data_IF_212775148810
#
_entry.id   IF_212775148810
#
_cell.length_a   1.000
_cell.length_b   1.000
_cell.length_c   1.000
_cell.angle_alpha   90.00
_cell.angle_beta   90.00
_cell.angle_gamma   90.00
#
_symmetry.space_group_name_H-M   'P 1'
#
loop_
_entity.id
_entity.type
_entity.pdbx_description
1 polymer ?
#
# COMPACT_ATOMS: atom_id res chain seq x y z
N UNK A 1 6.03 18.79 -1.01
CA UNK A 1 6.28 17.52 -1.91
C UNK A 1 5.42 16.63 -1.76
N UNK A 2 4.17 16.46 -2.10
CA UNK A 2 2.81 16.16 -1.20
C UNK A 2 2.70 14.76 -1.61
N UNK A 3 2.31 15.02 -3.09
CA UNK A 3 2.43 13.93 -4.09
C UNK A 3 3.40 12.49 -3.95
N UNK A 4 4.64 13.20 -3.66
CA UNK A 4 5.80 12.03 -3.18
C UNK A 4 5.57 11.68 -1.91
N UNK A 5 5.36 12.19 -0.72
CA UNK A 5 5.01 11.62 0.23
C UNK A 5 3.68 11.16 0.38
N UNK A 6 2.74 10.93 -0.45
CA UNK A 6 1.76 10.63 -0.04
C UNK A 6 1.86 8.74 -0.94
N UNK A 7 2.42 9.01 -1.96
CA UNK A 7 2.95 8.00 -2.70
C UNK A 7 3.80 6.66 -2.28
N UNK A 8 4.85 7.53 -1.33
CA UNK A 8 5.68 6.78 -0.63
C UNK A 8 5.54 6.20 0.80
N UNK A 9 4.08 6.87 1.81
CA UNK A 9 3.43 6.29 2.15
C UNK A 9 2.06 5.48 1.96
N UNK A 10 1.79 5.34 0.84
CA UNK A 10 0.80 4.66 0.10
C UNK A 10 -0.68 5.37 0.31
N UNK A 11 -0.95 6.58 1.23
CA UNK A 11 -1.92 6.59 1.78
C UNK A 11 -3.05 6.74 0.49
N UNK A 12 -4.46 6.23 1.37
CA UNK A 12 -5.61 6.06 0.67
C UNK A 12 -6.26 7.05 -0.73
N UNK A 13 -6.22 7.54 -1.68
CA UNK A 13 -6.30 8.65 -2.46
C UNK A 13 -4.78 8.77 -2.98
N UNK A 14 -4.23 8.66 -2.60
CA UNK A 14 -2.78 9.03 -3.19
C UNK A 14 -2.53 8.85 -4.80
N UNK A 15 -2.66 10.40 -4.99
CA UNK A 15 -2.32 10.28 -6.56
C UNK A 15 -0.93 10.80 -6.78
N UNK A 16 -0.62 10.14 -8.62
CA UNK A 16 0.78 10.77 -9.23
C UNK A 16 0.20 11.14 -10.32
N UNK A 17 0.27 12.05 -11.03
CA UNK A 17 0.18 12.66 -12.24
C UNK A 17 1.08 13.07 -12.55
N UNK A 18 1.03 12.54 -14.03
CA UNK A 18 2.43 13.13 -15.19
C UNK A 18 1.72 12.56 -16.55
N UNK A 19 2.52 13.76 -17.15
CA UNK A 19 2.43 14.08 -19.00
C UNK A 19 3.32 13.03 -18.83
N UNK A 20 2.93 11.95 -20.42
CA UNK A 20 3.99 11.02 -21.20
C UNK A 20 3.96 11.44 -22.56
N UNK A 21 5.12 11.06 -23.56
CA UNK A 21 4.55 10.57 -24.41
C UNK A 21 5.55 9.30 -24.75
N UNK A 22 5.24 8.76 -26.44
CA UNK A 22 6.45 7.71 -26.73
C UNK A 22 6.76 8.09 -28.23
N UNK A 23 8.18 7.35 -27.96
CA UNK A 23 8.95 7.68 -29.33
C UNK A 23 9.69 9.08 -29.08
N UNK A 24 10.17 9.73 -30.18
CA UNK A 24 11.32 11.15 -30.54
C UNK A 24 10.23 12.05 -29.74
N UNK A 25 11.11 13.47 -30.15
CA UNK A 25 10.62 14.70 -29.70
C UNK A 25 9.27 14.83 -30.97
N UNK A 26 9.34 14.47 -31.94
CA UNK A 26 8.25 14.84 -33.15
C UNK A 26 6.85 14.51 -32.36
N UNK A 27 6.69 13.68 -31.86
CA UNK A 27 5.22 12.83 -31.14
C UNK A 27 4.13 14.11 -30.34
N UNK A 28 3.36 14.54 -31.48
CA UNK A 28 2.24 15.51 -31.07
C UNK A 28 1.61 15.48 -30.27
N UNK A 29 1.09 13.65 -30.15
CA UNK A 29 0.36 13.36 -28.88
C UNK A 29 0.76 13.06 -27.71
N UNK A 30 0.54 13.37 -26.59
CA UNK A 30 0.82 13.60 -25.07
C UNK A 30 -0.25 13.06 -24.31
N UNK A 31 -0.20 12.26 -23.44
CA UNK A 31 -0.97 11.39 -22.53
C UNK A 31 -0.87 11.63 -21.37
N UNK A 32 -1.72 12.37 -20.70
CA UNK A 32 -1.83 12.93 -19.73
C UNK A 32 -2.37 11.77 -19.08
N UNK A 33 -1.62 11.22 -17.91
CA UNK A 33 -1.70 10.28 -16.67
C UNK A 33 -2.10 10.62 -15.66
N UNK A 34 -3.51 9.87 -14.71
CA UNK A 34 -3.19 10.37 -13.32
C UNK A 34 -3.32 8.67 -12.68
N UNK A 35 -2.56 8.59 -12.07
CA UNK A 35 -2.68 6.68 -10.78
C UNK A 35 -2.98 7.46 -9.96
N UNK A 36 -4.12 6.71 -9.56
CA UNK A 36 -4.73 7.00 -7.89
C UNK A 36 -4.91 5.72 -6.95
N UNK A 37 -3.88 5.57 -5.86
CA UNK A 37 -3.82 4.69 -5.46
C UNK A 37 -5.02 4.18 -4.10
N UNK A 38 -5.37 2.97 -4.52
CA UNK A 38 -6.58 2.54 -3.36
C UNK A 38 -5.78 1.30 -3.23
N UNK A 39 -6.07 1.27 -1.36
CA UNK A 39 -5.47 0.39 -0.70
C UNK A 39 -6.58 -0.83 -1.03
N UNK A 40 -5.64 -1.78 -0.50
CA UNK A 40 -6.58 -3.11 -0.86
C UNK A 40 -7.83 -3.70 0.04
N UNK A 41 -8.15 -2.61 0.94
CA UNK A 41 -9.42 -3.02 1.95
C UNK A 41 -10.70 -2.50 1.30
N UNK A 42 -10.30 -1.40 0.21
CA UNK A 42 -11.47 -0.58 -0.83
C UNK A 42 -12.17 -1.77 -1.28
N UNK A 43 -10.98 -3.04 -1.68
CA UNK A 43 -11.98 -3.77 -2.40
C UNK A 43 -11.57 -3.02 -3.92
N UNK A 44 -11.15 -1.98 -4.36
CA UNK A 44 -11.06 -1.04 -5.58
C UNK A 44 -9.29 -1.00 -5.89
N UNK A 45 -9.45 -1.58 -6.95
CA UNK A 45 -7.82 -2.05 -7.29
C UNK A 45 -7.58 -0.66 -7.61
N UNK A 46 -6.51 -0.26 -7.28
CA UNK A 46 -5.47 1.00 -7.45
C UNK A 46 -5.54 1.26 -9.25
N UNK A 47 -6.21 2.34 -9.62
CA UNK A 47 -6.56 3.12 -10.94
C UNK A 47 -5.56 3.60 -11.94
N UNK A 48 -5.62 3.63 -12.76
CA UNK A 48 -4.59 4.09 -13.95
C UNK A 48 -5.27 4.81 -14.96
N UNK A 49 -5.96 6.06 -14.92
CA UNK A 49 -6.56 6.05 -15.80
C UNK A 49 -5.75 7.87 -16.78
N UNK A 50 -6.11 7.83 -18.49
CA UNK A 50 -5.03 8.45 -19.11
C UNK A 50 -6.12 9.31 -19.89
N UNK A 51 -6.02 10.50 -20.49
CA UNK A 51 -6.63 11.35 -21.46
C UNK A 51 -5.08 11.72 -22.88
N UNK A 52 -5.21 11.52 -23.95
CA UNK A 52 -5.02 11.75 -25.11
C UNK A 52 -5.03 13.30 -24.89
N UNK A 53 -3.75 14.30 -25.50
CA UNK A 53 -4.10 15.56 -25.89
C UNK A 53 -2.98 16.50 -26.24
N UNK A 54 -2.88 17.14 -27.24
CA UNK A 54 -1.89 17.84 -28.19
C UNK A 54 -0.90 18.44 -27.56
N UNK A 55 0.63 18.10 -27.96
CA UNK A 55 1.43 19.11 -26.96
C UNK A 55 1.40 20.00 -27.39
N UNK A 56 0.81 21.15 -27.95
CA UNK A 56 0.77 22.23 -27.67
C UNK A 56 -0.31 22.73 -27.17
N UNK A 57 -1.28 22.24 -26.43
CA UNK A 57 -2.41 22.84 -25.90
C UNK A 57 -2.24 22.24 -24.25
N UNK A 58 -1.29 21.63 -23.97
CA UNK A 58 -0.98 21.24 -22.46
C UNK A 58 -0.68 22.28 -21.86
N UNK A 59 0.07 23.18 -22.31
CA UNK A 59 0.11 24.37 -20.88
C UNK A 59 -0.71 25.12 -20.38
N UNK A 60 -1.57 26.08 -21.86
CA UNK A 60 -2.90 26.23 -21.76
C UNK A 60 -3.37 25.31 -20.78
N UNK A 61 -3.52 23.73 -21.12
CA UNK A 61 -4.37 23.20 -20.39
C UNK A 61 -4.32 23.27 -18.86
N UNK A 62 -2.76 23.21 -18.60
CA UNK A 62 -2.37 23.52 -17.21
C UNK A 62 -2.43 24.55 -16.78
N UNK A 63 -2.62 25.68 -17.34
CA UNK A 63 -2.72 27.33 -16.70
C UNK A 63 -4.49 27.56 -16.53
N UNK A 64 -5.00 26.92 -16.71
CA UNK A 64 -6.74 26.62 -17.21
C UNK A 64 -7.27 27.83 -18.17
N UNK A 65 -6.17 28.05 -19.12
CA UNK A 65 -6.87 28.57 -20.27
C UNK A 65 -7.41 27.76 -21.21
N UNK A 66 -7.25 26.72 -21.48
CA UNK A 66 -7.73 25.84 -22.57
C UNK A 66 -8.57 24.75 -21.40
N UNK A 67 -10.58 24.76 -21.30
CA UNK A 67 -10.86 24.38 -20.66
C UNK A 67 -10.88 22.46 -21.10
N UNK A 68 -11.22 21.84 -19.99
CA UNK A 68 -11.81 20.19 -19.81
C UNK A 68 -12.34 20.00 -21.40
N UNK A 69 -13.76 21.15 -21.26
CA UNK A 69 -15.22 21.04 -22.37
C UNK A 69 -14.44 20.82 -23.66
N UNK A 70 -13.50 22.14 -23.82
CA UNK A 70 -13.42 22.47 -25.27
C UNK A 70 -11.57 21.40 -25.96
N UNK A 71 -11.15 20.67 -24.68
CA UNK A 71 -10.41 19.86 -25.02
C UNK A 71 -10.85 18.61 -26.09
N UNK A 72 -12.84 18.23 -25.29
CA UNK A 72 -13.27 17.01 -25.45
C UNK A 72 -14.27 17.47 -26.33
N UNK A 73 -14.78 18.40 -26.69
CA UNK A 73 -15.57 19.07 -28.16
C UNK A 73 -15.43 18.55 -29.50
N UNK A 74 -13.86 18.47 -29.89
CA UNK A 74 -13.50 17.59 -30.49
C UNK A 74 -14.16 16.15 -31.32
N UNK A 75 -13.89 15.46 -29.96
CA UNK A 75 -13.84 13.93 -29.54
C UNK A 75 -15.34 13.66 -29.71
N UNK A 76 -15.91 14.62 -29.50
CA UNK A 76 -18.05 14.56 -29.63
C UNK A 76 -18.02 14.79 -30.78
N UNK A 77 -17.58 16.01 -31.48
CA UNK A 77 -18.31 16.09 -32.63
C UNK A 77 -17.52 14.71 -33.76
N UNK A 78 -16.98 13.71 -33.56
CA UNK A 78 -16.40 13.18 -34.61
C UNK A 78 -16.72 11.81 -34.11
N UNK A 79 -17.46 11.44 -33.28
CA UNK A 79 -18.23 10.49 -32.96
C UNK A 79 -17.86 9.09 -32.81
N UNK A 80 -16.39 9.00 -32.77
CA UNK A 80 -15.88 8.11 -32.78
C UNK A 80 -16.14 6.72 -31.48
N UNK A 81 -16.04 7.58 -30.23
CA UNK A 81 -16.27 7.01 -29.00
C UNK A 81 -18.02 7.69 -28.40
N UNK A 82 -18.46 6.70 -27.60
CA UNK A 82 -19.93 6.31 -27.00
C UNK A 82 -19.65 7.77 -25.68
N UNK A 83 -20.87 8.53 -25.66
CA UNK A 83 -20.39 9.77 -25.01
C UNK A 83 -20.34 9.41 -23.74
N UNK A 84 -21.08 8.42 -23.10
CA UNK A 84 -20.44 7.67 -21.96
C UNK A 84 -18.79 8.01 -21.68
N UNK A 85 -18.14 7.18 -23.04
CA UNK A 85 -16.57 7.35 -22.20
C UNK A 85 -16.07 8.71 -22.72
N UNK A 86 -16.48 9.97 -23.78
CA UNK A 86 -16.22 11.07 -23.30
C UNK A 86 -16.79 11.56 -21.92
N UNK A 87 -18.16 11.83 -21.18
CA UNK A 87 -17.81 12.46 -19.79
C UNK A 87 -16.98 11.76 -18.88
N UNK A 88 -16.86 10.23 -19.26
CA UNK A 88 -15.42 9.90 -18.00
C UNK A 88 -14.07 10.83 -18.04
N UNK A 89 -13.60 10.59 -20.07
CA UNK A 89 -12.70 11.14 -20.20
C UNK A 89 -12.72 13.21 -19.72
N UNK A 90 -13.74 13.80 -19.72
CA UNK A 90 -13.73 15.22 -19.23
C UNK A 90 -13.78 15.56 -17.81
N UNK A 91 -14.45 14.42 -16.95
CA UNK A 91 -14.28 14.42 -15.35
C UNK A 91 -13.14 14.39 -15.25
N UNK A 92 -12.45 13.00 -15.86
CA UNK A 92 -10.85 13.17 -15.42
C UNK A 92 -10.31 14.23 -15.67
N UNK A 93 -10.16 15.21 -17.09
CA UNK A 93 -9.53 15.85 -16.93
C UNK A 93 -9.70 17.69 -16.42
N UNK A 94 -11.20 17.19 -16.29
CA UNK A 94 -11.51 18.90 -15.05
C UNK A 94 -10.89 18.46 -13.99
N UNK A 95 -10.97 16.78 -13.54
CA UNK A 95 -10.59 16.71 -11.78
C UNK A 95 -8.55 16.70 -11.76
N UNK A 96 -8.18 16.37 -12.85
CA UNK A 96 -6.77 16.48 -12.78
C UNK A 96 -6.32 18.05 -13.12
N UNK A 97 -7.05 18.94 -14.41
CA UNK A 97 -6.85 20.14 -13.90
C UNK A 97 -7.02 21.13 -12.52
N UNK A 98 -8.05 20.81 -12.15
CA UNK A 98 -8.46 21.28 -10.77
C UNK A 98 -6.78 21.03 -9.64
N UNK A 99 -7.06 19.81 -9.66
CA UNK A 99 -5.60 19.35 -8.74
C UNK A 99 -4.50 20.39 -9.09
N UNK A 100 -4.33 20.23 -10.44
CA UNK A 100 -3.22 20.99 -10.41
C UNK A 100 -2.70 22.56 -10.32
N UNK A 101 -3.86 22.85 -10.28
CA UNK A 101 -4.14 24.63 -10.09
C UNK A 101 -4.40 24.37 -8.67
N UNK A 102 -5.12 23.63 -7.78
CA UNK A 102 -5.19 24.26 -6.57
C UNK A 102 -4.20 23.89 -5.98
N UNK A 103 -3.33 22.86 -5.58
CA UNK A 103 -2.07 22.24 -5.57
C UNK A 103 -0.94 22.95 -5.88
N UNK A 104 -1.33 23.81 -7.05
CA UNK A 104 0.10 24.73 -7.42
C UNK A 104 1.16 23.88 -7.82
N UNK A 105 0.61 22.74 -8.85
CA UNK A 105 1.54 21.74 -9.42
C UNK A 105 2.19 22.66 -10.48
N UNK A 106 3.69 21.28 -10.62
CA UNK A 106 4.55 22.32 -11.56
C UNK A 106 5.67 20.87 -12.00
N UNK A 107 5.69 20.77 -13.02
CA UNK A 107 6.82 19.61 -13.36
C UNK A 107 8.37 19.54 -12.28
N UNK A 108 8.67 18.56 -11.88
CA UNK A 108 9.49 17.81 -11.19
C UNK A 108 10.29 17.33 -11.16
N UNK A 109 10.10 15.97 -11.79
CA UNK A 109 11.00 14.46 -12.17
C UNK A 109 10.39 14.21 -13.56
N UNK A 110 11.60 14.27 -14.43
CA UNK A 110 11.28 13.64 -16.07
C UNK A 110 11.92 12.02 -15.57
N UNK A 111 11.22 11.11 -15.90
CA UNK A 111 11.91 9.26 -15.63
C UNK A 111 11.53 9.18 -17.17
N UNK A 112 13.17 8.68 -17.77
CA UNK A 112 13.33 8.37 -19.21
C UNK A 112 13.95 7.08 -18.83
N UNK A 113 13.35 6.53 -20.03
CA UNK A 113 13.72 4.95 -20.26
C UNK A 113 13.38 4.27 -21.78
N UNK A 114 14.07 2.93 -22.05
CA UNK A 114 13.39 2.42 -23.08
C UNK A 114 12.72 0.84 -22.95
N UNK A 115 11.86 1.14 -22.92
CA UNK A 115 10.97 -0.46 -22.73
C UNK A 115 10.60 -1.06 -24.04
N UNK A 116 10.98 -2.50 -23.38
CA UNK A 116 10.90 -4.00 -24.33
C UNK A 116 10.05 -4.85 -23.31
N UNK A 117 8.69 -4.85 -24.54
CA UNK A 117 7.73 -5.86 -23.76
C UNK A 117 7.28 -6.80 -24.18
N UNK A 118 7.49 -7.81 -23.79
CA UNK A 118 7.15 -9.43 -23.85
C UNK A 118 6.01 -9.88 -23.44
N UNK A 119 5.14 -10.37 -24.51
CA UNK A 119 3.58 -10.82 -24.26
C UNK A 119 3.44 -11.56 -25.20
N UNK A 120 3.13 -13.00 -24.91
CA UNK A 120 1.71 -13.86 -26.55
C UNK A 120 1.03 -13.07 -26.74
N UNK A 121 0.85 -13.01 -28.25
CA UNK A 121 -0.91 -12.47 -28.40
C UNK A 121 -1.81 -13.18 -28.37
N UNK A 122 -2.74 -13.07 -27.28
CA UNK A 122 -4.10 -13.43 -27.11
C UNK A 122 -4.07 -14.23 -25.65
N UNK A 123 -2.53 -14.19 -24.93
CA UNK A 123 -2.39 -14.60 -23.84
C UNK A 123 -2.17 -13.81 -22.87
N UNK A 124 -3.09 -13.46 -21.81
CA UNK A 124 -2.60 -12.30 -20.32
C UNK A 124 -1.50 -13.07 -19.29
N UNK A 125 -1.69 -14.61 -18.99
CA UNK A 125 -1.28 -15.13 -18.04
C UNK A 125 0.40 -14.59 -17.49
N UNK A 126 1.06 -14.08 -18.51
CA UNK A 126 2.15 -13.29 -18.31
C UNK A 126 2.23 -12.23 -19.02
N UNK A 127 2.64 -11.31 -18.66
CA UNK A 127 3.38 -9.87 -19.51
C UNK A 127 4.32 -9.23 -19.12
N UNK A 128 5.50 -9.76 -19.59
CA UNK A 128 7.11 -8.83 -18.83
C UNK A 128 7.29 -7.85 -19.64
N UNK A 129 8.09 -6.96 -18.95
CA UNK A 129 8.53 -5.76 -19.44
C UNK A 129 10.12 -5.32 -18.78
N UNK A 130 11.08 -4.96 -19.60
CA UNK A 130 12.06 -4.64 -19.76
C UNK A 130 12.43 -3.29 -19.57
N UNK A 131 12.76 -2.04 -18.93
CA UNK A 131 13.12 -0.84 -19.13
C UNK A 131 14.71 -0.66 -18.41
N UNK A 132 15.11 -0.30 -19.67
CA UNK A 132 16.53 -0.12 -19.88
C UNK A 132 16.80 1.56 -19.78
N UNK A 133 17.70 1.74 -19.84
CA UNK A 133 19.01 3.16 -19.90
C UNK A 133 17.49 3.93 -18.89
N UNK A 134 17.52 3.80 -17.67
CA UNK A 134 16.99 4.33 -16.79
C UNK A 134 17.31 5.56 -16.37
N UNK A 135 17.02 6.71 -16.49
CA UNK A 135 17.00 7.70 -16.08
C UNK A 135 16.60 8.90 -15.66
N UNK A 136 16.41 9.41 -14.44
CA UNK A 136 15.62 10.52 -13.96
C UNK A 136 16.48 11.93 -13.64
N UNK A 137 15.72 12.93 -14.27
CA UNK A 137 15.75 14.36 -14.67
C UNK A 137 15.39 15.42 -13.93
N UNK A 138 16.01 16.12 -13.10
CA UNK A 138 15.16 17.14 -12.73
C UNK A 138 14.29 18.57 -13.88
N UNK A 139 12.91 18.74 -13.15
CA UNK A 139 12.78 19.44 -14.04
C UNK A 139 11.89 20.63 -12.75
N UNK A 140 12.07 20.60 -11.89
CA UNK A 140 11.45 21.42 -11.04
C UNK A 140 12.71 23.02 -10.91
N UNK A 141 12.44 23.65 -10.19
CA UNK A 141 12.74 25.21 -10.23
C UNK A 141 13.44 25.52 -8.56
N UNK A 142 13.37 24.69 -7.72
CA UNK A 142 13.56 24.76 -6.49
C UNK A 142 14.71 25.17 -5.70
N UNK A 143 15.74 25.42 -6.76
CA UNK A 143 16.94 25.68 -6.26
C UNK A 143 17.20 26.86 -6.61
N UNK A 144 16.09 27.65 -7.51
CA UNK A 144 15.85 29.12 -8.08
C UNK A 144 16.36 28.89 -9.61
N UNK A 145 16.88 27.88 -9.91
CA UNK A 145 16.67 27.64 -11.75
C UNK A 145 15.56 27.44 -12.22
N UNK A 146 15.06 27.83 -13.40
CA UNK A 146 13.97 27.52 -13.89
C UNK A 146 14.73 27.43 -15.36
N UNK A 147 14.25 25.52 -14.62
CA UNK A 147 14.46 24.85 -16.47
C UNK A 147 13.61 24.44 -17.63
N UNK A 148 12.45 25.01 -16.74
CA UNK A 148 11.21 24.57 -18.11
C UNK A 148 10.96 25.39 -18.59
N UNK A 149 11.16 27.04 -18.25
CA UNK A 149 11.07 28.01 -18.65
C UNK A 149 9.39 28.64 -18.75
N UNK A 150 8.70 28.16 -17.89
CA UNK A 150 7.36 27.66 -17.77
C UNK A 150 6.51 27.08 -18.81
N UNK A 151 7.19 25.96 -19.60
CA UNK A 151 7.05 25.37 -20.24
C UNK A 151 6.83 23.69 -19.15
N UNK A 152 5.68 22.68 -19.48
CA UNK A 152 5.25 21.53 -18.71
C UNK A 152 6.79 21.00 -19.06
N UNK A 153 7.66 20.73 -19.76
CA UNK A 153 9.00 19.96 -19.80
C UNK A 153 9.68 20.92 -20.30
N UNK A 154 11.28 20.96 -19.63
CA UNK A 154 12.28 21.44 -20.64
C UNK A 154 12.74 21.33 -22.07
N UNK A 155 13.28 22.27 -22.64
CA UNK A 155 13.38 22.35 -23.95
C UNK A 155 15.01 21.82 -24.30
N UNK A 156 16.13 21.65 -23.61
CA UNK A 156 16.93 21.11 -23.82
C UNK A 156 17.63 19.91 -23.61
N UNK A 157 16.88 19.10 -23.38
CA UNK A 157 17.01 17.36 -23.41
C UNK A 157 15.63 17.19 -24.32
N UNK A 158 15.42 16.11 -25.29
CA UNK A 158 14.68 15.74 -25.82
C UNK A 158 14.45 13.80 -25.29
N UNK A 159 15.37 13.16 -26.39
CA UNK A 159 15.31 11.75 -25.88
C UNK A 159 16.60 10.91 -26.29
N UNK A 160 17.36 11.70 -26.28
CA UNK A 160 18.83 11.66 -26.35
C UNK A 160 19.88 11.42 -25.09
N UNK A 161 19.62 9.96 -24.98
CA UNK A 161 20.50 9.40 -23.94
C UNK A 161 22.01 9.42 -24.38
N UNK A 162 22.44 9.81 -23.40
CA UNK A 162 22.46 9.61 -21.89
C UNK A 162 22.73 11.19 -21.18
N UNK A 163 22.12 12.03 -21.66
CA UNK A 163 21.83 13.61 -21.69
C UNK A 163 23.28 13.99 -20.90
N UNK A 164 24.20 13.98 -21.59
CA UNK A 164 25.48 14.49 -21.23
C UNK A 164 25.78 16.00 -21.46
N UNK A 165 24.81 16.98 -21.96
CA UNK A 165 24.75 18.22 -21.84
C UNK A 165 24.57 18.80 -20.35
N UNK A 166 23.64 17.76 -19.66
CA UNK A 166 23.10 18.07 -18.30
C UNK A 166 23.72 18.04 -16.80
N UNK A 167 24.01 19.05 -16.62
CA UNK A 167 25.08 19.28 -15.26
C UNK A 167 24.66 17.62 -13.99
N UNK A 168 25.04 16.95 -13.50
CA UNK A 168 25.59 15.60 -12.28
C UNK A 168 24.29 15.86 -11.67
N UNK A 169 24.57 16.94 -11.04
CA UNK A 169 23.39 17.29 -10.16
C UNK A 169 21.89 16.82 -10.39
N UNK A 170 21.60 17.28 -11.74
CA UNK A 170 20.25 17.40 -12.15
C UNK A 170 19.94 15.94 -12.88
N UNK A 171 20.69 14.87 -13.29
CA UNK A 171 20.27 13.83 -13.97
C UNK A 171 21.20 12.53 -13.04
N UNK A 172 20.09 11.55 -12.69
CA UNK A 172 20.28 10.43 -11.81
C UNK A 172 20.46 9.50 -12.65
N UNK A 173 21.35 8.92 -13.39
CA UNK A 173 21.45 8.04 -14.37
C UNK A 173 21.41 6.44 -13.12
N UNK A 174 20.28 5.38 -13.59
CA UNK A 174 19.88 4.69 -12.64
C UNK A 174 21.22 3.33 -13.45
N UNK A 175 21.80 2.81 -11.95
CA UNK A 175 23.09 1.54 -12.45
C UNK A 175 21.96 0.46 -13.12
N UNK A 176 20.97 0.17 -12.63
CA UNK A 176 20.36 -1.22 -13.10
C UNK A 176 19.42 -1.66 -14.58
N UNK A 177 18.68 -2.37 -14.77
CA UNK A 177 16.98 -2.18 -15.85
C UNK A 177 16.16 -2.62 -14.99
N UNK A 178 15.06 -2.09 -15.26
CA UNK A 178 14.02 -2.81 -13.89
C UNK A 178 13.09 -3.69 -14.92
N UNK A 179 13.27 -4.83 -14.69
CA UNK A 179 11.94 -6.02 -15.11
C UNK A 179 10.63 -5.79 -14.18
N UNK A 180 9.39 -5.89 -14.85
CA UNK A 180 8.10 -5.40 -14.30
C UNK A 180 7.66 -7.24 -15.00
N UNK A 181 7.44 -8.06 -14.05
CA UNK A 181 6.01 -9.34 -14.39
C UNK A 181 5.14 -8.72 -13.60
N UNK A 182 3.71 -9.34 -14.84
CA UNK A 182 2.61 -9.03 -14.51
C UNK A 182 2.07 -10.67 -14.60
N UNK A 183 1.48 -11.21 -13.38
CA UNK A 183 0.85 -12.28 -13.79
C UNK A 183 -0.76 -12.35 -13.07
N UNK A 184 -1.82 -12.79 -14.66
CA UNK A 184 -3.09 -13.05 -14.30
C UNK A 184 -3.16 -14.27 -14.49
N UNK A 185 -2.98 -14.83 -13.16
CA UNK A 185 -3.57 -16.74 -13.11
C UNK A 185 -5.26 -16.45 -12.84
N UNK A 186 -5.75 -17.29 -13.21
CA UNK A 186 -7.17 -18.21 -13.05
C UNK A 186 -6.96 -18.66 -11.30
N UNK A 187 -7.81 -18.22 -11.07
CA UNK A 187 -8.34 -18.88 -8.99
C UNK A 187 -7.80 -20.35 -9.17
N UNK A 188 -6.59 -21.02 -8.70
CA UNK A 188 -6.28 -21.82 -8.44
C UNK A 188 -5.31 -22.61 -9.00
N UNK A 189 -4.89 -21.62 -10.37
CA UNK A 189 -3.77 -22.05 -11.43
C UNK A 189 -2.51 -21.21 -10.89
N UNK A 190 -1.29 -22.20 -10.99
CA UNK A 190 -0.37 -21.80 -10.76
C UNK A 190 0.72 -20.89 -11.62
N UNK A 191 1.14 -20.06 -11.73
CA UNK A 191 1.87 -18.83 -12.64
C UNK A 191 3.12 -20.23 -13.37
N UNK A 192 3.12 -19.99 -14.24
CA UNK A 192 4.44 -21.07 -15.25
C UNK A 192 5.63 -21.22 -14.43
N UNK A 193 5.90 -22.39 -14.21
CA UNK A 193 6.87 -22.67 -13.77
C UNK A 193 8.54 -21.84 -14.06
N UNK A 194 8.90 -21.98 -15.38
CA UNK A 194 9.75 -20.95 -15.75
C UNK A 194 9.95 -19.45 -15.07
N UNK A 195 8.77 -18.97 -14.80
CA UNK A 195 8.51 -17.62 -14.36
C UNK A 195 8.80 -17.55 -12.79
N UNK A 196 8.64 -18.34 -12.36
CA UNK A 196 9.10 -18.75 -10.71
C UNK A 196 10.66 -19.02 -10.56
N UNK A 197 11.52 -20.04 -11.77
CA UNK A 197 12.66 -20.29 -11.72
C UNK A 197 13.21 -18.64 -11.67
N UNK A 198 12.87 -18.25 -13.18
CA UNK A 198 13.39 -16.85 -13.36
C UNK A 198 13.30 -15.77 -12.33
N UNK A 199 12.17 -15.61 -11.25
CA UNK A 199 12.12 -14.59 -10.56
C UNK A 199 13.31 -15.20 -8.89
N UNK A 200 13.40 -16.41 -8.86
CA UNK A 200 14.23 -16.93 -8.30
C UNK A 200 15.41 -16.72 -8.31
N UNK A 201 16.18 -16.90 -9.56
CA UNK A 201 17.41 -16.84 -10.35
C UNK A 201 18.40 -15.74 -9.57
N UNK A 202 19.61 -16.08 -10.11
CA UNK A 202 20.86 -15.22 -10.00
C UNK A 202 21.00 -13.46 -10.79
N UNK A 203 19.49 -14.04 -11.87
CA UNK A 203 19.27 -12.52 -12.75
C UNK A 203 19.10 -11.60 -12.06
N UNK A 204 18.33 -11.78 -11.09
CA UNK A 204 16.79 -10.15 -10.63
C UNK A 204 17.28 -10.18 -9.41
N UNK A 205 16.64 -9.13 -8.90
CA UNK A 205 16.59 -9.11 -7.62
C UNK A 205 15.28 -8.11 -7.14
N UNK A 206 14.53 -8.78 -6.27
CA UNK A 206 12.99 -8.80 -6.09
C UNK A 206 13.18 -7.33 -5.21
N UNK A 207 12.52 -6.13 -5.69
CA UNK A 207 12.83 -4.67 -5.23
C UNK A 207 10.92 -4.34 -5.39
N UNK A 208 10.13 -4.59 -4.66
CA UNK A 208 8.58 -4.92 -4.15
C UNK A 208 8.52 -3.73 -4.32
N UNK A 209 7.33 -2.87 -5.13
CA UNK A 209 6.82 -1.72 -5.05
C UNK A 209 7.89 -0.41 -5.31
N UNK A 210 8.61 -0.58 -6.35
CA UNK A 210 9.71 0.16 -6.85
C UNK A 210 9.29 1.04 -7.43
N UNK A 211 9.41 2.82 -7.62
CA UNK A 211 8.80 4.22 -8.26
C UNK A 211 9.81 4.49 -8.92
N UNK A 212 9.74 4.90 -10.06
CA UNK A 212 10.77 5.48 -10.64
C UNK A 212 10.61 7.44 -10.08
N UNK A 213 9.11 7.49 -10.17
CA UNK A 213 8.83 8.62 -9.13
C UNK A 213 9.50 8.87 -7.64
N UNK A 214 9.72 8.08 -7.18
CA UNK A 214 9.95 8.13 -5.34
C UNK A 214 11.60 8.35 -5.61
N UNK A 215 12.33 7.19 -6.38
CA UNK A 215 13.73 7.06 -6.50
C UNK A 215 14.08 8.50 -6.69
N UNK A 216 13.71 8.88 -8.17
CA UNK A 216 13.82 10.78 -8.93
C UNK A 216 13.53 11.67 -7.42
N UNK A 217 12.69 11.81 -6.72
CA UNK A 217 12.54 12.47 -5.68
C UNK A 217 13.56 12.53 -4.74
N UNK A 218 13.61 11.01 -4.07
CA UNK A 218 14.48 10.58 -3.28
C UNK A 218 16.29 11.41 -3.20
N UNK A 219 16.21 10.75 -4.92
CA UNK A 219 18.12 11.20 -5.11
C UNK A 219 18.39 12.70 -5.22
N UNK A 220 17.53 13.14 -5.81
CA UNK A 220 17.57 14.29 -6.73
C UNK A 220 17.47 15.54 -6.17
N UNK A 221 16.67 15.26 -5.06
CA UNK A 221 15.76 16.34 -4.35
C UNK A 221 16.34 16.04 -2.50
N UNK A 222 17.21 15.89 -2.56
CA UNK A 222 17.34 15.18 -1.00
C UNK A 222 16.73 16.16 -0.13
N UNK A 223 16.81 17.67 0.07
CA UNK A 223 17.12 18.66 0.53
C UNK A 223 15.54 18.90 1.23
N UNK A 224 14.79 18.26 0.00
CA UNK A 224 13.47 19.02 -0.14
C UNK A 224 12.34 17.42 0.43
N UNK A 225 13.37 16.53 0.93
CA UNK A 225 12.86 15.01 1.15
C UNK A 225 13.42 14.38 2.51
N UNK A 226 12.64 14.16 3.23
CA UNK A 226 12.98 13.64 5.18
C UNK A 226 12.91 12.45 5.04
N UNK A 227 11.83 11.78 4.48
CA UNK A 227 11.44 10.45 4.08
C UNK A 227 11.63 9.76 3.12
N UNK A 228 12.91 8.53 2.86
CA UNK A 228 13.39 8.16 1.75
C UNK A 228 12.91 6.91 1.72
N UNK A 229 13.05 6.02 0.47
CA UNK A 229 11.99 5.03 0.28
C UNK A 229 13.47 3.52 0.58
N UNK A 230 13.31 2.50 1.16
CA UNK A 230 14.04 1.76 1.88
C UNK A 230 14.72 0.94 0.94
N UNK A 231 15.07 0.78 -0.58
CA UNK A 231 16.21 0.66 -1.53
C UNK A 231 17.20 1.48 -1.48
N UNK A 232 16.73 2.43 -1.63
CA UNK A 232 17.73 3.97 -1.38
C UNK A 232 19.36 3.86 -1.15
N UNK A 233 19.24 3.46 0.39
CA UNK A 233 20.57 3.16 1.15
C UNK A 233 21.23 1.60 0.22
N UNK A 234 20.40 0.89 -0.25
CA UNK A 234 21.12 -0.51 -0.83
C UNK A 234 21.56 -0.55 -2.22
N UNK A 235 21.56 1.14 -2.74
CA UNK A 235 21.81 1.00 -4.39
C UNK A 235 23.48 1.02 -4.60
N UNK A 236 24.27 1.00 -3.70
CA UNK A 236 26.04 0.99 -3.67
C UNK A 236 26.10 -0.30 -3.49
N UNK A 237 25.00 -1.33 -3.01
CA UNK A 237 25.50 -2.95 -3.04
C UNK A 237 25.01 -3.80 -4.75
N UNK A 238 26.08 -4.49 -5.09
CA UNK A 238 26.31 -5.22 -6.08
C UNK A 238 25.03 -6.45 -5.93
N UNK A 239 24.61 -6.13 -7.00
CA UNK A 239 22.83 -6.85 -7.02
C UNK A 239 23.03 -8.61 -7.66
N UNK A 240 24.53 -8.26 -8.55
CA UNK A 240 25.03 -9.53 -8.88
C UNK A 240 25.19 -10.86 -7.92
N UNK A 241 24.33 -11.83 -7.76
CA UNK A 241 24.71 -13.11 -7.43
C UNK A 241 25.58 -13.97 -8.28
N UNK A 242 26.26 -14.84 -7.50
CA UNK A 242 27.23 -15.93 -8.12
C UNK A 242 25.99 -17.09 -9.19
N UNK A 243 26.63 -17.40 -9.95
CA UNK A 243 26.28 -18.33 -11.19
C UNK A 243 25.66 -19.79 -10.00
N UNK A 244 24.31 -20.04 -9.62
CA UNK A 244 24.50 -21.17 -9.39
C UNK A 244 24.42 -22.28 -10.95
N UNK A 245 25.15 -22.91 -10.40
CA UNK A 245 25.95 -24.17 -11.67
C UNK A 245 24.66 -25.24 -12.24
N UNK A 246 23.36 -24.40 -12.25
CA UNK A 246 21.88 -25.24 -12.96
C UNK A 246 21.81 -24.96 -13.62
N UNK A 247 22.03 -25.88 -14.72
CA UNK A 247 21.47 -25.89 -16.52
C UNK A 247 20.37 -25.30 -16.39
N UNK A 248 19.68 -23.96 -16.63
CA UNK A 248 18.76 -23.35 -17.27
C UNK A 248 19.16 -23.08 -18.74
N UNK A 249 18.50 -24.32 -19.51
CA UNK A 249 18.38 -24.68 -20.81
C UNK A 249 17.24 -25.00 -21.14
N UNK A 250 16.45 -24.50 -22.12
CA UNK A 250 15.12 -25.58 -22.74
C UNK A 250 15.52 -27.06 -22.78
N UNK A 251 15.45 -27.67 -22.52
CA UNK A 251 15.71 -29.09 -22.97
C UNK A 251 14.15 -29.60 -23.59
N UNK A 252 14.47 -29.38 -24.74
CA UNK A 252 13.55 -29.81 -26.25
C UNK A 252 13.35 -31.03 -25.78
N UNK A 253 12.24 -31.50 -25.14
CA UNK A 253 11.77 -32.98 -24.80
C UNK A 253 11.84 -33.76 -25.65
N UNK A 254 12.82 -34.77 -26.28
CA UNK A 254 13.06 -35.43 -27.39
C UNK A 254 12.61 -37.19 -26.22
N UNK A 255 11.59 -37.65 -27.10
CA UNK A 255 11.05 -38.94 -26.85
C UNK A 255 12.27 -40.20 -26.03
N UNK A 256 12.16 -40.86 -24.88
CA UNK A 256 12.87 -41.69 -25.27
C UNK A 256 11.80 -42.60 -23.84
N UNK A 257 11.57 -43.42 -24.37
CA UNK A 257 10.73 -44.94 -23.36
C UNK A 257 11.67 -45.58 -21.97
N UNK A 258 11.29 -45.73 -21.20
CA UNK A 258 11.80 -46.93 -20.12
C UNK A 258 12.12 -47.09 -19.12
N UNK A 259 11.14 -47.41 -18.19
CA UNK A 259 11.43 -48.06 -16.71
C UNK A 259 11.78 -47.29 -15.50
N UNK A 260 10.37 -47.19 -15.18
CA UNK A 260 9.57 -47.88 -13.55
C UNK A 260 10.84 -47.83 -12.37
N UNK A 261 10.35 -47.54 -11.66
CA UNK A 261 9.86 -47.40 -10.05
C UNK A 261 10.46 -46.77 -8.94
N UNK A 262 9.29 -46.50 -7.73
CA UNK A 262 9.78 -45.59 -6.50
C UNK A 262 9.12 -44.70 -5.97
N UNK A 263 7.83 -45.33 -5.44
CA UNK A 263 6.66 -45.10 -4.16
C UNK A 263 6.82 -43.35 -3.34
N UNK A 264 6.32 -43.25 -3.06
CA UNK A 264 5.78 -41.99 -2.20
C UNK A 264 4.58 -41.19 -2.17
N UNK A 265 3.47 -41.84 -1.65
CA UNK A 265 2.23 -40.74 -1.29
C UNK A 265 2.30 -40.33 -0.52
N UNK A 266 0.99 -39.18 -0.76
CA UNK A 266 -0.14 -38.87 0.39
C UNK A 266 -1.02 -37.96 -0.35
N UNK A 267 -2.20 -38.22 -0.77
CA UNK A 267 -3.20 -38.26 -0.54
C UNK A 267 -4.30 -37.21 -0.49
N UNK A 268 -5.00 -36.98 -1.19
CA UNK A 268 -6.13 -35.93 -1.80
C UNK A 268 -7.24 -36.18 -1.00
N UNK A 269 -8.57 -35.29 -0.75
CA UNK A 269 -9.54 -35.87 -0.23
C UNK A 269 -9.72 -34.85 1.27
N UNK A 270 -10.21 -34.23 1.89
CA UNK A 270 -11.25 -33.87 2.03
C UNK A 270 -12.13 -32.60 1.59
N UNK A 271 -13.12 -32.87 0.55
CA UNK A 271 -13.85 -31.35 0.33
C UNK A 271 -15.47 -31.77 0.26
N UNK A 272 -15.89 -30.83 0.97
CA UNK A 272 -17.60 -30.79 1.33
C UNK A 272 -17.68 -29.30 2.27
N UNK A 273 -18.79 -28.51 2.00
CA UNK A 273 -19.90 -28.58 0.65
C UNK A 273 -20.45 -27.28 0.72
N UNK A 274 -21.43 -27.64 -0.65
CA UNK A 274 -21.72 -26.85 -1.52
C UNK A 274 -23.07 -25.99 -1.43
N UNK A 275 -23.33 -24.43 -2.30
CA UNK A 275 -24.79 -24.66 -3.33
C UNK A 275 -24.34 -23.17 -3.87
N UNK A 276 -24.38 -23.74 -5.07
CA UNK A 276 -25.49 -23.91 -5.91
C UNK A 276 -26.49 -23.12 -6.29
N UNK A 277 -26.64 -22.21 -7.06
CA UNK A 277 -26.11 -22.14 -8.81
C UNK A 277 -26.51 -20.63 -9.55
N UNK A 278 -26.72 -21.22 -10.86
CA UNK A 278 -27.21 -20.79 -12.06
C UNK A 278 -26.69 -19.70 -12.82
N UNK A 279 -26.00 -19.89 -14.22
CA UNK A 279 -25.45 -19.23 -14.89
C UNK A 279 -25.83 -18.58 -15.58
N UNK A 280 -24.99 -16.90 -16.61
CA UNK A 280 -25.18 -17.04 -17.49
C UNK A 280 -23.87 -16.50 -18.05
N UNK A 281 -23.81 -16.48 -19.35
CA UNK A 281 -22.65 -16.36 -20.47
C UNK A 281 -22.30 -14.78 -20.80
N UNK A 282 -21.47 -13.85 -20.74
CA UNK A 282 -21.13 -12.48 -21.04
C UNK A 282 -19.55 -12.06 -21.33
N UNK A 283 -19.24 -12.38 -22.48
CA UNK A 283 -18.45 -10.87 -23.23
C UNK A 283 -18.13 -10.41 -22.57
N UNK A 284 -16.76 -9.74 -23.27
CA UNK A 284 -16.00 -8.65 -22.69
C UNK A 284 -16.76 -7.23 -23.43
N UNK A 285 -16.43 -6.29 -21.77
CA UNK A 285 -16.49 -5.12 -22.40
C UNK A 285 -17.57 -4.09 -20.95
N UNK A 286 -17.11 -3.31 -20.49
CA UNK A 286 -17.98 -1.99 -20.34
C UNK A 286 -17.79 -2.18 -18.38
N UNK A 287 -17.30 -1.39 -18.07
CA UNK A 287 -17.22 -1.29 -16.19
C UNK A 287 -18.90 -0.34 -15.82
N UNK A 288 -19.84 -0.65 -15.80
CA UNK A 288 -20.67 -0.27 -15.05
C UNK A 288 -20.33 0.46 -13.64
N UNK A 289 -20.63 1.74 -13.79
CA UNK A 289 -20.02 2.06 -12.42
C UNK A 289 -22.06 2.17 -11.67
N UNK A 290 -21.68 2.03 -10.70
CA UNK A 290 -22.47 2.13 -9.68
C UNK A 290 -22.90 3.58 -8.88
N UNK A 291 -23.52 4.33 -9.40
CA UNK A 291 -23.38 6.22 -9.11
C UNK A 291 -23.80 6.07 -7.68
N UNK A 292 -24.07 5.77 -6.40
CA UNK A 292 -24.48 5.66 -5.71
C UNK A 292 -23.47 5.92 -4.44
N UNK A 293 -21.79 6.00 -4.52
CA UNK A 293 -20.88 5.86 -3.20
C UNK A 293 -20.21 6.63 -3.66
N UNK A 294 -20.27 7.68 -4.90
CA UNK A 294 -19.36 9.26 -4.91
C UNK A 294 -19.70 10.08 -4.19
N UNK A 295 -20.30 10.17 -3.01
CA UNK A 295 -20.52 10.59 -1.84
C UNK A 295 -19.58 12.02 -1.37
N UNK A 296 -18.75 12.80 -2.08
CA UNK A 296 -17.41 14.01 -1.18
C UNK A 296 -18.46 14.23 0.29
N UNK A 297 -17.66 13.66 1.19
CA UNK A 297 -17.72 14.44 2.20
C UNK A 297 -16.92 15.41 2.32
N UNK A 298 -17.44 16.92 2.74
CA UNK A 298 -17.06 18.29 2.73
C UNK A 298 -16.15 17.79 3.62
N UNK A 299 -14.81 18.13 3.53
CA UNK A 299 -13.69 18.39 4.25
C UNK A 299 -13.47 19.89 5.15
N UNK A 300 -14.34 19.81 6.44
CA UNK A 300 -14.13 20.97 7.21
C UNK A 300 -12.86 21.22 7.54
N UNK A 301 -12.26 22.28 7.07
CA UNK A 301 -11.19 22.98 7.81
C UNK A 301 -11.26 24.07 8.87
N UNK A 302 -11.72 23.43 10.05
CA UNK A 302 -11.56 24.32 11.26
C UNK A 302 -10.66 24.33 12.34
N UNK A 303 -9.96 24.97 12.57
CA UNK A 303 -9.18 24.98 13.76
C UNK A 303 -9.65 25.18 15.36
N UNK A 304 -10.75 24.30 15.69
CA UNK A 304 -11.39 24.13 16.73
C UNK A 304 -10.52 23.80 17.67
N UNK A 305 -10.28 24.15 19.37
CA UNK A 305 -9.22 23.86 19.84
C UNK A 305 -10.26 23.03 21.25
N UNK A 306 -11.55 22.44 21.11
CA UNK A 306 -12.34 21.95 22.09
C UNK A 306 -12.05 20.59 22.30
N UNK A 307 -11.87 20.09 23.48
CA UNK A 307 -11.82 18.42 23.69
C UNK A 307 -12.67 17.59 23.31
N UNK A 308 -13.88 17.88 22.97
CA UNK A 308 -15.15 17.09 22.18
C UNK A 308 -14.73 16.94 20.95
N UNK A 309 -14.31 17.59 20.28
CA UNK A 309 -13.54 17.32 18.77
C UNK A 309 -12.59 16.90 18.53
N UNK A 310 -11.33 16.40 19.97
CA UNK A 310 -10.46 15.80 19.57
C UNK A 310 -10.74 14.59 19.98
N UNK A 311 -12.19 14.22 21.23
CA UNK A 311 -12.62 13.18 21.15
C UNK A 311 -13.13 12.25 20.15
N UNK A 312 -14.62 13.01 19.45
CA UNK A 312 -14.65 12.83 18.11
C UNK A 312 -13.78 12.27 17.06
N UNK A 313 -12.68 12.64 16.75
CA UNK A 313 -11.92 12.63 16.08
C UNK A 313 -10.76 11.64 16.37
N UNK A 314 -10.71 11.41 17.58
CA UNK A 314 -9.99 10.25 18.50
C UNK A 314 -10.94 9.06 18.73
N UNK A 315 -12.46 8.73 18.62
CA UNK A 315 -13.54 8.02 18.56
C UNK A 315 -13.46 7.25 16.58
N UNK A 316 -13.33 8.82 15.95
CA UNK A 316 -13.47 8.37 14.13
C UNK A 316 -12.03 7.79 13.84
N UNK A 317 -11.21 8.06 14.28
CA UNK A 317 -10.03 6.77 14.44
C UNK A 317 -9.92 5.74 14.69
N UNK A 318 -10.59 5.68 15.83
CA UNK A 318 -10.85 4.36 16.53
C UNK A 318 -11.70 3.52 15.97
N UNK A 319 -13.22 4.03 15.32
CA UNK A 319 -14.04 3.62 14.86
C UNK A 319 -14.02 3.18 13.27
N UNK A 320 -12.56 3.58 12.45
CA UNK A 320 -12.55 3.63 11.13
C UNK A 320 -12.59 1.60 11.03
N UNK A 321 -12.23 1.25 10.02
CA UNK A 321 -12.28 -0.08 9.67
C UNK A 321 -10.49 -0.16 8.97
N UNK A 322 -9.99 -1.41 9.65
CA UNK A 322 -8.48 -1.28 9.66
C UNK A 322 -8.48 -2.80 8.83
N UNK A 323 -7.62 -2.69 7.76
CA UNK A 323 -7.85 -3.81 6.90
C UNK A 323 -6.34 -3.80 6.43
N UNK A 324 -5.11 -3.43 6.69
CA UNK A 324 -3.71 -3.63 6.26
C UNK A 324 -3.36 -5.09 5.45
N UNK A 325 -4.10 -5.92 4.88
CA UNK A 325 -3.49 -6.66 4.25
C UNK A 325 -2.41 -6.70 3.29
N UNK A 326 -1.07 -5.88 3.17
CA UNK A 326 -0.19 -6.39 2.15
C UNK A 326 0.10 -7.40 1.96
N UNK A 327 -0.36 -7.69 0.89
CA UNK A 327 0.69 -8.92 0.38
C UNK A 327 1.45 -8.91 -0.94
N UNK A 328 3.08 -8.83 -0.24
CA UNK A 328 3.84 -9.06 -0.46
C UNK A 328 4.26 -10.91 -1.21
N UNK A 329 4.65 -10.77 -2.64
CA UNK A 329 5.04 -12.10 -3.07
C UNK A 329 5.93 -13.31 -2.32
N UNK A 330 5.27 -13.81 -2.03
CA UNK A 330 6.30 -15.62 -1.54
C UNK A 330 7.79 -15.64 -2.10
N UNK A 331 8.55 -15.44 -1.29
CA UNK A 331 10.12 -15.12 -1.49
C UNK A 331 10.75 -13.92 -1.56
N UNK A 332 10.62 -12.93 -1.09
CA UNK A 332 11.00 -11.72 -0.58
C UNK A 332 11.87 -11.86 0.17
N UNK A 333 13.38 -11.21 0.53
CA UNK A 333 14.26 -11.14 1.38
C UNK A 333 13.89 -9.77 2.22
N UNK A 334 13.67 -10.23 3.49
CA UNK A 334 13.90 -8.91 4.32
C UNK A 334 15.23 -8.45 5.02
N UNK A 335 15.68 -8.11 4.51
CA UNK A 335 16.77 -7.40 5.29
C UNK A 335 16.40 -6.42 6.08
N UNK A 336 16.53 -7.19 7.58
CA UNK A 336 16.28 -6.46 8.63
C UNK A 336 17.30 -4.90 9.27
N UNK A 337 18.05 -4.84 8.91
CA UNK A 337 19.31 -3.85 9.03
C UNK A 337 19.36 -2.76 7.96
N UNK A 338 18.89 -1.30 8.16
CA UNK A 338 18.52 -0.37 7.17
C UNK A 338 19.42 0.46 8.05
N UNK A 339 20.93 1.03 7.85
CA UNK A 339 21.14 2.29 7.94
C UNK A 339 20.93 3.46 7.13
N UNK A 340 20.20 4.77 8.02
CA UNK A 340 19.52 5.51 7.28
C UNK A 340 20.83 6.97 7.57
N UNK A 341 20.95 7.56 5.98
CA UNK A 341 22.12 8.90 6.41
C UNK A 341 21.58 9.72 7.25
N UNK A 342 22.48 10.50 7.85
CA UNK A 342 22.21 11.34 8.80
C UNK A 342 21.18 12.53 8.57
N UNK A 343 19.73 12.49 9.55
CA UNK A 343 18.93 13.24 9.86
C UNK A 343 17.71 12.97 8.66
N UNK A 344 18.29 11.56 8.00
CA UNK A 344 16.69 11.07 7.66
C UNK A 344 16.43 9.92 7.71
N UNK A 345 14.54 9.87 7.53
CA UNK A 345 13.86 8.61 7.97
C UNK A 345 13.77 7.98 6.49
N UNK A 346 14.49 6.58 6.75
CA UNK A 346 13.50 4.96 5.86
C UNK A 346 11.83 4.89 6.24
N UNK A 347 11.36 5.17 4.83
CA UNK A 347 9.81 4.44 4.61
C UNK A 347 9.71 2.89 4.73
N UNK A 348 9.78 1.72 5.35
CA UNK A 348 10.21 0.92 5.21
C UNK A 348 8.63 -0.13 4.99
N UNK A 349 7.96 -0.39 3.92
CA UNK A 349 6.61 -0.70 4.01
C UNK A 349 6.57 -2.15 4.68
N UNK A 350 5.87 -1.42 6.09
CA UNK A 350 5.48 -2.30 7.27
C UNK A 350 4.37 -3.46 6.70
N UNK A 351 4.10 -4.90 6.92
CA UNK A 351 3.54 -5.67 6.82
C UNK A 351 2.84 -6.36 7.47
N UNK A 352 1.85 -5.77 8.25
CA UNK A 352 0.69 -6.49 9.34
C UNK A 352 -0.06 -7.60 8.54
N UNK A 353 0.26 -8.55 9.02
CA UNK A 353 -0.59 -10.05 8.93
C UNK A 353 -1.83 -9.87 9.09
N UNK A 354 -2.87 -10.80 8.90
CA UNK A 354 -3.97 -10.77 9.27
C UNK A 354 -4.02 -11.52 10.99
N UNK A 355 -3.37 -12.26 11.03
CA UNK A 355 -2.66 -12.89 12.05
C UNK A 355 -2.28 -12.23 13.39
N UNK A 356 -2.06 -10.94 13.61
CA UNK A 356 -2.23 -10.22 14.67
C UNK A 356 -2.87 -8.96 14.97
N UNK A 357 -3.83 -9.25 13.93
CA UNK A 357 -5.32 -8.41 14.32
C UNK A 357 -6.32 -9.98 14.89
N UNK A 358 -6.43 -10.97 14.78
CA UNK A 358 -6.37 -12.57 15.23
C UNK A 358 -5.60 -12.34 16.30
N UNK A 359 -4.67 -12.17 16.90
CA UNK A 359 -3.74 -12.20 18.14
C UNK A 359 -4.12 -11.12 19.37
N UNK A 360 -4.16 -9.79 18.50
CA UNK A 360 -4.72 -8.84 19.41
C UNK A 360 -6.36 -9.55 19.91
N UNK A 361 -6.72 -9.63 19.04
CA UNK A 361 -8.79 -9.89 19.59
C UNK A 361 -8.63 -10.98 20.39
N UNK A 362 -7.51 -12.07 20.17
CA UNK A 362 -7.66 -13.79 21.15
C UNK A 362 -6.89 -12.66 22.95
N UNK A 363 -6.13 -12.30 22.39
CA UNK A 363 -5.71 -11.86 23.64
C UNK A 363 -6.92 -10.89 24.55
N UNK A 364 -7.60 -10.08 23.89
CA UNK A 364 -8.59 -9.13 24.20
C UNK A 364 -9.66 -10.34 25.14
N UNK A 365 -10.09 -11.37 24.01
CA UNK A 365 -11.15 -12.12 24.52
C UNK A 365 -10.73 -13.08 25.72
N UNK A 366 -9.36 -13.47 25.84
CA UNK A 366 -8.92 -13.80 26.97
C UNK A 366 -8.90 -13.43 28.75
N UNK A 367 -8.52 -11.74 28.23
CA UNK A 367 -8.74 -11.05 28.94
C UNK A 367 -10.33 -10.73 29.74
N UNK A 368 -11.25 -11.20 28.83
CA UNK A 368 -12.74 -10.68 29.35
C UNK A 368 -12.81 -11.84 29.67
N UNK A 369 -12.75 -13.23 29.40
CA UNK A 369 -12.58 -14.52 30.32
C UNK A 369 -12.48 -14.63 31.47
N UNK A 370 -11.18 -14.10 31.97
CA UNK A 370 -10.83 -13.30 33.59
C UNK A 370 -11.75 -12.21 34.43
N UNK A 371 -11.93 -12.08 33.48
CA UNK A 371 -12.90 -10.58 34.16
C UNK A 371 -14.53 -10.92 34.40
N UNK A 372 -15.12 -12.47 33.10
CA UNK A 372 -16.17 -12.77 33.53
C UNK A 372 -16.22 -14.03 34.68
N UNK A 373 -15.02 -14.59 34.80
CA UNK A 373 -14.75 -15.49 35.96
C UNK A 373 -15.10 -14.55 37.23
N UNK A 374 -13.90 -13.41 37.48
CA UNK A 374 -14.12 -12.85 38.58
C UNK A 374 -15.49 -12.33 38.96
N UNK A 375 -16.45 -11.62 37.83
CA UNK A 375 -17.90 -11.46 38.02
C UNK A 375 -18.82 -12.50 38.55
N UNK A 376 -18.39 -13.59 38.07
CA UNK A 376 -19.46 -15.27 38.68
C UNK A 376 -18.80 -15.29 39.88
N UNK A 377 -17.57 -15.23 40.22
CA UNK A 377 -17.26 -15.81 41.77
C UNK A 377 -18.06 -14.76 42.34
N UNK A 378 -17.94 -13.45 42.32
CA UNK A 378 -18.49 -12.06 42.87
C UNK A 378 -20.00 -12.58 42.92
N UNK A 379 -20.32 -12.88 42.33
CA UNK A 379 -22.03 -13.10 42.20
C UNK A 379 -22.14 -14.05 42.77
N UNK A 380 -21.75 -15.49 42.62
CA UNK A 380 -21.80 -16.57 43.41
C UNK A 380 -21.35 -16.36 45.19
N UNK A 381 -20.61 -15.27 45.50
CA UNK A 381 -20.28 -15.10 46.95
C UNK A 381 -21.61 -13.93 47.27
N UNK A 382 -22.32 -13.44 46.59
CA UNK A 382 -22.92 -12.62 47.08
C UNK A 382 -24.75 -13.33 47.60
N UNK A 383 -24.76 -14.25 46.52
CA UNK A 383 -26.19 -15.17 46.43
C UNK A 383 -26.04 -16.59 47.91
N UNK A 384 -24.76 -16.55 48.24
CA UNK A 384 -24.46 -17.83 49.23
C UNK A 384 -23.41 -17.60 49.78
N UNK A 385 -23.16 -16.17 50.58
CA UNK A 385 -21.97 -16.17 51.49
C UNK A 385 -22.28 -14.76 52.22
N UNK A 386 -21.50 -14.73 53.95
CA UNK A 386 -21.73 -14.27 54.98
C UNK A 386 -21.58 -12.66 54.76
N UNK A 387 -21.78 -12.25 55.62
CA UNK A 387 -21.01 -10.09 55.40
C UNK A 387 -19.82 -10.20 55.32
N UNK A 388 -19.16 -11.33 55.47
CA UNK A 388 -17.64 -11.13 55.13
C UNK A 388 -17.49 -11.35 53.94
N UNK A 389 -18.10 -12.29 53.30
CA UNK A 389 -18.52 -12.50 52.08
C UNK A 389 -18.99 -11.82 51.18
N UNK A 390 -19.88 -10.65 51.54
CA UNK A 390 -20.39 -9.58 50.51
C UNK A 390 -19.66 -8.83 50.58
N UNK A 391 -18.03 -8.05 51.84
CA UNK A 391 -17.43 -7.42 51.60
C UNK A 391 -16.20 -8.13 50.71
N UNK A 392 -15.97 -9.11 50.53
CA UNK A 392 -14.81 -10.10 49.81
C UNK A 392 -15.24 -9.71 48.24
N UNK A 393 -17.01 -10.05 47.80
CA UNK A 393 -17.73 -10.06 46.20
C UNK A 393 -17.70 -8.56 45.75
N UNK A 394 -17.38 -7.60 46.83
CA UNK A 394 -17.57 -5.88 46.34
C UNK A 394 -15.76 -5.86 45.68
N UNK A 395 -14.65 -6.42 46.50
CA UNK A 395 -13.92 -6.30 45.80
C UNK A 395 -13.43 -7.09 44.82
N UNK A 396 -13.83 -8.25 44.33
CA UNK A 396 -13.91 -8.99 43.44
C UNK A 396 -14.66 -8.23 42.00
N UNK A 397 -15.57 -7.88 42.38
CA UNK A 397 -16.46 -7.24 41.34
C UNK A 397 -15.85 -5.71 40.93
N UNK A 398 -15.41 -4.94 41.95
CA UNK A 398 -14.49 -3.96 41.39
C UNK A 398 -13.59 -4.19 40.98
N UNK A 399 -12.31 -5.17 41.20
CA UNK A 399 -11.60 -6.02 40.21
C UNK A 399 -12.05 -6.78 38.75
N UNK A 400 -12.74 -6.99 38.66
CA UNK A 400 -13.64 -7.03 37.29
C UNK A 400 -13.72 -6.15 36.44
N UNK A 401 -14.49 -5.11 36.95
CA UNK A 401 -14.44 -3.63 36.45
C UNK A 401 -12.67 -3.31 35.95
N UNK A 402 -11.94 -3.50 37.03
CA UNK A 402 -10.55 -2.58 36.41
C UNK A 402 -9.89 -3.16 35.15
N UNK A 403 -10.12 -4.97 35.50
CA UNK A 403 -10.00 -5.83 34.21
C UNK A 403 -10.61 -5.39 32.76
N UNK A 404 -11.92 -5.15 32.69
CA UNK A 404 -12.57 -4.76 31.42
C UNK A 404 -11.89 -3.30 30.78
N UNK A 405 -11.79 -2.42 32.35
CA UNK A 405 -11.17 -1.44 31.38
C UNK A 405 -10.21 -0.85 31.01
N UNK A 406 -8.75 -1.79 31.50
CA UNK A 406 -7.59 -2.09 31.72
C UNK A 406 -7.78 -3.12 30.03
N UNK A 407 -7.82 -4.20 29.52
CA UNK A 407 -7.79 -4.82 28.87
C UNK A 407 -8.59 -3.91 27.37
N UNK A 408 -9.64 -3.30 27.73
CA UNK A 408 -10.40 -2.58 26.30
C UNK A 408 -9.38 -1.57 25.89
N UNK A 409 -8.62 -0.49 27.43
CA UNK A 409 -7.40 0.46 26.44
C UNK A 409 -6.40 -0.55 26.28
N UNK A 410 -5.93 -1.71 26.23
CA UNK A 410 -5.04 -2.18 26.28
C UNK A 410 -5.03 -2.31 24.66
N UNK A 411 -6.28 -2.80 24.53
CA UNK A 411 -6.65 -3.34 22.84
C UNK A 411 -6.76 -2.63 21.83
N UNK A 412 -7.62 -1.27 22.25
CA UNK A 412 -7.39 0.09 21.94
C UNK A 412 -6.02 1.04 21.58
N UNK A 413 -5.35 0.59 22.10
CA UNK A 413 -4.05 0.84 22.27
C UNK A 413 -3.19 0.23 21.11
N UNK A 414 -3.25 -1.07 21.07
CA UNK A 414 -2.77 -2.29 20.29
C UNK A 414 -3.48 -2.06 19.04
N UNK A 415 -4.14 -2.14 19.03
CA UNK A 415 -4.91 -1.92 17.45
C UNK A 415 -4.75 -0.31 16.61
N UNK A 416 -4.67 0.62 17.50
CA UNK A 416 -4.30 1.86 17.32
C UNK A 416 -2.63 1.94 16.70
N UNK A 417 -2.13 1.01 17.23
CA UNK A 417 -0.36 1.20 16.90
C UNK A 417 0.06 0.47 15.64
N UNK A 418 -0.75 -1.05 15.41
CA UNK A 418 -0.78 -1.73 14.55
C UNK A 418 -1.43 -0.99 13.27
N UNK A 419 -2.70 -0.14 13.18
CA UNK A 419 -2.74 0.59 12.28
C UNK A 419 -2.15 1.66 11.59
N UNK A 420 -1.56 2.60 12.80
CA UNK A 420 -0.27 3.17 12.28
C UNK A 420 0.95 2.29 11.72
N UNK A 421 1.14 1.08 11.94
CA UNK A 421 2.04 0.83 11.34
C UNK A 421 3.72 1.11 12.21
N UNK A 422 3.21 1.35 13.20
CA UNK A 422 4.44 1.45 13.99
C UNK A 422 5.42 0.69 14.88
N UNK A 423 6.45 0.34 14.97
CA UNK A 423 7.35 -0.86 15.53
C UNK A 423 7.17 -0.53 17.29
N UNK A 424 6.58 -1.23 17.59
CA UNK A 424 5.92 -0.87 18.87
C UNK A 424 5.82 -2.75 19.37
N UNK A 425 6.53 -2.44 20.66
CA UNK A 425 6.75 -3.84 21.25
C UNK A 425 5.22 -3.95 22.44
N UNK A 426 4.62 -4.94 21.38
CA UNK A 426 3.19 -4.99 21.73
C UNK A 426 2.64 -6.05 22.90
N UNK A 427 3.65 -6.26 23.63
CA UNK A 427 3.66 -7.35 24.92
C UNK A 427 3.32 -6.43 26.07
N UNK A 428 2.38 -7.20 26.85
CA UNK A 428 1.86 -6.40 27.98
C UNK A 428 2.23 -7.29 29.09
N UNK A 429 3.42 -6.71 29.41
CA UNK A 429 3.94 -7.01 31.16
C UNK A 429 3.41 -6.72 32.11
N UNK A 430 2.93 -5.96 32.31
CA UNK A 430 2.04 -5.08 33.40
C UNK A 430 0.37 -5.57 33.76
N UNK A 431 -0.24 -5.97 32.71
CA UNK A 431 -1.60 -6.64 33.07
C UNK A 431 -1.61 -7.53 34.16
N UNK A 432 -0.76 -8.56 33.73
CA UNK A 432 -0.64 -9.65 34.83
C UNK A 432 -0.69 -9.67 36.14
N UNK A 433 0.68 -8.48 36.35
CA UNK A 433 1.38 -8.32 37.90
C UNK A 433 0.08 -7.70 38.50
N UNK A 434 -0.21 -6.58 37.91
CA UNK A 434 -1.66 -5.90 38.53
C UNK A 434 -2.65 -6.57 39.26
N UNK A 435 -3.60 -7.64 38.14
CA UNK A 435 -4.36 -8.39 38.61
C UNK A 435 -4.07 -9.56 39.20
N UNK A 436 -2.90 -10.10 39.58
CA UNK A 436 -2.51 -10.90 40.54
C UNK A 436 -2.37 -10.09 41.63
N UNK A 437 -1.69 -8.73 41.98
CA UNK A 437 -1.90 -8.03 42.98
C UNK A 437 -3.24 -7.71 43.55
N UNK A 438 -4.30 -7.25 42.50
CA UNK A 438 -5.38 -7.14 43.16
C UNK A 438 -6.33 -8.39 43.72
N UNK A 439 -5.66 -9.69 43.43
CA UNK A 439 -6.49 -10.96 43.62
C UNK A 439 -6.49 -10.98 44.93
N UNK A 440 -4.81 -10.89 45.29
CA UNK A 440 -3.91 -11.31 46.50
C UNK A 440 -4.68 -10.12 47.43
N UNK A 441 -5.16 -9.01 47.12
CA UNK A 441 -5.40 -8.19 47.99
C UNK A 441 -7.18 -8.56 48.59
N UNK A 442 -7.41 -9.06 47.36
CA UNK A 442 -8.75 -9.12 47.56
C UNK A 442 -8.98 -10.63 48.43
N UNK A 443 -8.10 -11.37 48.39
CA UNK A 443 -8.17 -12.41 49.41
C UNK A 443 -7.64 -11.97 50.43
N UNK A 444 -6.69 -11.48 50.72
CA UNK A 444 -5.77 -10.28 51.88
C UNK A 444 -7.30 -9.82 53.02
N UNK A 445 -8.03 -9.03 52.20
CA UNK A 445 -8.90 -8.81 52.82
C UNK A 445 -9.97 -9.81 53.51
N UNK A 446 -10.61 -10.44 52.96
CA UNK A 446 -11.18 -11.66 53.08
C UNK A 446 -10.81 -12.27 54.09
N UNK A 447 -9.41 -12.84 54.54
CA UNK A 447 -8.58 -13.55 55.71
C UNK A 447 -8.71 -12.53 56.76
N UNK A 448 -8.55 -11.22 56.68
CA UNK A 448 -8.12 -10.06 57.74
C UNK A 448 -9.58 -9.89 58.34
N UNK A 449 -10.67 -10.06 57.67
CA UNK A 449 -12.31 -9.71 58.08
C UNK A 449 -12.90 -10.89 58.78
N UNK A 450 -12.03 -12.37 58.59
CA UNK A 450 -12.34 -13.77 59.29
C UNK A 450 -12.04 -13.53 60.38
N UNK A 451 -10.47 -13.51 60.69
CA UNK A 451 -9.71 -13.15 61.88
C UNK A 451 -9.90 -12.35 62.85
N UNK A 452 -10.58 -11.01 62.09
CA UNK A 452 -11.01 -10.42 63.51
C UNK A 452 -12.97 -10.07 63.96
N UNK A 453 -13.47 -11.06 63.42
CA UNK A 453 -14.90 -11.53 63.69
C UNK A 453 -14.34 -13.06 64.31
N UNK A 454 -13.27 -13.48 64.62
CA UNK A 454 -12.96 -14.43 65.68
C UNK A 454 -12.63 -13.77 66.71
#
# INVERSE_FOLDING_TARGET
MDLYYGRLEKTEGAEAIRIRWYGGMGAETVFVERKTHREDWTGEKSVKARFPMKEFRVNDFMSGKYTAKEAFEKMRKEGKKSEKEIDSLERLAQEVQYRCIKDKMRPVIRSFYNRTAFQLPGDARVRISLDTELTMVREDNFDGINRTQNNWRRMDIGVDYPFSQLPEKDVERFPYAVLEVKLQTQLGQEPPQWVKDMVSSHLVEAVPKFSKFIHGGATLLPDKVDLIPFWLPQMDVDIKKPKADDHFGIVRQRALEGSSAGNGTLDEEELAGFASGNGNTTTYGTVQIQEQNNRIEPVDDSSDNNPINRLVKWVKDLTAPDHSFNKVPTGTSFETKFRAPPGKKIAVPVRVEPKVYFATERTYLSWLSISLIFGATAHTLMNFGDTVSFITSACFFFTAILTIIYSSVVYVYRVLNIRKKRAARYDDQVGPKLVCFALAASVGVSFLFRLLKH
#
